data_IF_819798115059
#
_entry.id   IF_819798115059
#
_cell.length_a   1.000
_cell.length_b   1.000
_cell.length_c   1.000
_cell.angle_alpha   90.00
_cell.angle_beta   90.00
_cell.angle_gamma   90.00
#
_symmetry.space_group_name_H-M   'P 1'
#
loop_
_entity.id
_entity.type
_entity.pdbx_description
1 polymer ?
#
# COMPACT_ATOMS: atom_id res chain seq x y z
N UNK A 1 -22.44 1.84 11.64
CA UNK A 1 -22.04 1.21 10.94
C UNK A 1 -20.43 1.61 11.10
N UNK A 2 -19.44 0.63 11.36
CA UNK A 2 -18.05 0.65 11.37
C UNK A 2 -17.27 1.05 10.10
N UNK A 3 -16.22 1.85 10.35
CA UNK A 3 -15.54 2.35 8.75
C UNK A 3 -14.66 1.07 8.58
N UNK A 4 -15.00 1.03 7.41
CA UNK A 4 -13.87 -0.40 6.62
C UNK A 4 -12.50 0.01 6.96
N UNK A 5 -11.39 -0.18 7.68
CA UNK A 5 -10.29 0.18 7.57
C UNK A 5 -9.69 -0.45 6.78
N UNK A 6 -8.46 0.05 6.00
CA UNK A 6 -7.81 0.02 4.77
C UNK A 6 -6.34 -0.55 5.43
N UNK A 7 -5.80 -2.02 5.46
CA UNK A 7 -4.60 -2.60 5.83
C UNK A 7 -3.30 -3.26 4.77
N UNK A 8 -3.00 -3.30 4.90
CA UNK A 8 -1.83 -3.87 3.91
C UNK A 8 -0.95 -4.80 4.34
N UNK A 9 -0.05 -5.57 4.05
CA UNK A 9 1.22 -6.53 4.51
C UNK A 9 1.87 -6.74 3.20
N UNK A 10 3.20 -6.54 3.05
CA UNK A 10 3.75 -6.89 1.91
C UNK A 10 4.62 -8.06 2.54
N UNK A 11 4.85 -8.91 1.75
CA UNK A 11 5.64 -10.31 2.24
C UNK A 11 6.50 -10.58 1.40
N UNK A 12 8.28 -10.64 1.71
CA UNK A 12 9.27 -11.05 0.66
C UNK A 12 9.49 -12.50 1.09
N UNK A 13 8.92 -13.02 -0.33
CA UNK A 13 9.23 -14.63 -0.78
C UNK A 13 10.47 -15.42 -0.26
N UNK A 14 11.37 -14.86 -0.68
CA UNK A 14 12.77 -15.37 -0.69
C UNK A 14 13.28 -15.31 0.60
N UNK A 15 13.10 -14.75 1.26
CA UNK A 15 13.66 -14.16 3.09
C UNK A 15 12.24 -15.03 3.96
N UNK A 16 11.25 -15.04 3.25
CA UNK A 16 10.32 -15.41 4.09
C UNK A 16 9.85 -14.20 5.11
N UNK A 17 9.88 -13.04 4.85
CA UNK A 17 10.03 -11.62 5.96
C UNK A 17 9.51 -10.92 5.74
N UNK A 18 8.81 -9.84 6.38
CA UNK A 18 8.19 -9.04 6.43
C UNK A 18 8.72 -7.57 5.69
N UNK A 19 8.83 -7.24 4.73
CA UNK A 19 9.54 -6.02 3.63
C UNK A 19 9.11 -4.75 4.39
N UNK A 20 9.82 -4.16 5.34
CA UNK A 20 9.91 -2.97 6.10
C UNK A 20 10.08 -2.34 4.90
N UNK A 21 9.51 -0.90 5.26
CA UNK A 21 9.61 0.59 4.31
C UNK A 21 9.60 0.08 2.93
N UNK A 22 8.22 -0.27 2.33
CA UNK A 22 7.83 -0.19 1.33
C UNK A 22 7.22 0.88 0.87
N UNK A 23 7.46 2.25 0.25
CA UNK A 23 6.72 3.26 0.19
C UNK A 23 5.59 2.65 -0.76
N UNK A 24 4.31 3.60 -0.41
CA UNK A 24 3.40 2.86 -1.41
C UNK A 24 2.29 4.51 -0.72
N UNK A 25 1.34 4.44 -1.91
CA UNK A 25 0.50 5.61 -2.42
C UNK A 25 -1.18 4.89 -1.89
N UNK A 26 -2.00 5.35 -1.50
CA UNK A 26 -3.54 4.77 -1.68
C UNK A 26 -4.03 6.71 -2.54
N UNK A 27 -4.86 5.97 -3.66
CA UNK A 27 -5.77 6.81 -4.40
C UNK A 27 -6.92 6.95 -4.67
N UNK A 28 -7.52 7.35 -4.17
CA UNK A 28 -9.28 7.44 -4.80
C UNK A 28 -9.56 7.90 -6.03
N UNK A 29 -10.64 7.14 -6.72
CA UNK A 29 -10.98 7.51 -8.15
C UNK A 29 -12.56 8.76 -7.69
N UNK A 30 -11.86 9.74 -8.54
CA UNK A 30 -12.71 10.90 -8.61
C UNK A 30 -14.05 11.00 -9.26
N UNK A 31 -15.35 11.49 -9.32
CA UNK A 31 -16.28 11.14 -10.19
C UNK A 31 -16.01 11.70 -11.87
N UNK A 32 -15.17 12.34 -12.19
CA UNK A 32 -14.65 12.64 -13.52
C UNK A 32 -13.46 11.59 -13.88
N UNK A 33 -13.22 10.43 -13.05
CA UNK A 33 -12.15 9.09 -13.20
C UNK A 33 -11.30 9.22 -13.24
N UNK A 34 -10.44 10.31 -12.25
CA UNK A 34 -9.07 10.93 -12.24
C UNK A 34 -8.73 9.51 -11.40
N UNK A 35 -7.38 9.52 -11.09
CA UNK A 35 -6.74 8.97 -9.67
C UNK A 35 -6.27 10.48 -9.37
N UNK A 36 -6.88 10.46 -7.74
CA UNK A 36 -6.17 11.11 -6.89
C UNK A 36 -5.68 10.83 -5.90
N UNK A 37 -3.79 11.48 -5.29
CA UNK A 37 -3.33 11.12 -4.21
C UNK A 37 -4.48 11.05 -2.65
N UNK A 38 -4.33 10.12 -2.37
CA UNK A 38 -5.34 10.74 -0.81
C UNK A 38 -4.18 10.26 0.26
N UNK A 39 -3.28 9.36 0.40
CA UNK A 39 -2.65 8.75 1.71
C UNK A 39 -1.35 8.80 1.14
N UNK A 40 -0.25 8.62 1.96
CA UNK A 40 1.34 8.08 1.60
C UNK A 40 1.46 7.85 3.19
N UNK A 41 2.14 5.96 2.47
CA UNK A 41 2.22 5.21 4.03
C UNK A 41 3.81 4.37 4.02
N UNK A 42 4.60 4.00 4.50
CA UNK A 42 5.16 2.62 4.71
C UNK A 42 5.26 1.55 5.71
N UNK A 43 5.43 0.82 4.89
CA UNK A 43 5.18 -0.69 5.72
C UNK A 43 6.60 -0.89 7.15
N UNK A 44 5.47 -0.87 8.47
CA UNK A 44 6.51 -1.15 9.69
C UNK A 44 7.54 -2.75 9.25
N UNK A 45 7.94 -2.87 10.75
CA UNK A 45 9.04 -3.81 10.50
C UNK A 45 8.71 -5.17 10.56
N UNK A 46 7.36 -5.52 10.32
CA UNK A 46 6.77 -6.75 10.07
C UNK A 46 5.94 -6.51 8.56
N UNK A 47 6.43 -5.77 7.78
CA UNK A 47 6.01 -5.32 6.59
C UNK A 47 4.12 -4.82 6.59
N UNK A 48 4.10 -4.41 7.59
CA UNK A 48 2.42 -3.89 7.37
C UNK A 48 2.46 -2.76 7.35
N UNK A 49 1.25 -2.14 6.84
CA UNK A 49 0.71 -0.62 6.69
C UNK A 49 -0.73 -0.46 7.63
N UNK A 50 -0.79 -0.71 9.00
CA UNK A 50 -1.96 -0.65 9.52
C UNK A 50 -2.97 0.16 9.56
N UNK A 51 -2.97 1.41 8.70
CA UNK A 51 -3.22 2.11 8.46
C UNK A 51 -3.10 3.28 7.44
N UNK A 52 -3.80 3.98 6.61
CA UNK A 52 -3.63 4.99 6.48
C UNK A 52 -3.52 6.45 6.47
N UNK A 53 -3.23 6.77 7.78
CA UNK A 53 -3.40 7.69 8.84
C UNK A 53 -4.60 7.70 9.05
N UNK A 54 -4.20 7.70 10.88
CA UNK A 54 -5.74 7.53 11.66
C UNK A 54 -6.44 6.78 11.56
N UNK A 55 -7.74 7.00 12.37
CA UNK A 55 -8.95 6.07 12.03
C UNK A 55 -9.90 7.09 10.94
N UNK A 56 -8.98 7.42 9.98
CA UNK A 56 -9.65 7.44 8.47
C UNK A 56 -11.34 7.15 8.51
N UNK A 57 -12.12 7.94 8.50
CA UNK A 57 -13.29 7.53 7.70
C UNK A 57 -13.67 7.09 5.91
N UNK A 58 -13.17 6.15 5.41
CA UNK A 58 -12.85 6.20 4.30
C UNK A 58 -14.56 6.34 3.48
N UNK A 59 -14.81 6.95 2.96
CA UNK A 59 -15.94 7.77 1.87
C UNK A 59 -16.24 6.02 1.65
N UNK A 60 -17.20 5.76 0.61
CA UNK A 60 -17.19 4.37 0.01
C UNK A 60 -16.59 4.80 -1.61
N UNK A 61 -16.39 4.40 -2.35
CA UNK A 61 -15.95 4.26 -3.89
C UNK A 61 -14.64 3.65 -4.38
N UNK A 62 -14.11 3.71 -5.59
CA UNK A 62 -13.40 2.94 -5.94
C UNK A 62 -11.55 3.52 -5.70
N UNK A 63 -11.06 2.64 -4.55
CA UNK A 63 -9.69 2.64 -4.55
C UNK A 63 -8.02 1.84 -4.93
N UNK A 64 -7.30 2.07 -4.90
CA UNK A 64 -6.16 2.04 -5.90
C UNK A 64 -4.80 2.02 -4.58
N UNK A 65 -4.45 1.20 -4.46
CA UNK A 65 -3.27 1.12 -3.56
C UNK A 65 -1.92 0.59 -4.88
N UNK A 66 -1.03 1.79 -4.71
CA UNK A 66 0.38 1.61 -5.53
C UNK A 66 1.63 1.66 -4.94
N UNK A 67 2.56 0.23 -4.66
CA UNK A 67 3.46 0.23 -4.04
C UNK A 67 4.98 0.57 -4.81
N UNK A 68 5.71 1.58 -4.46
CA UNK A 68 6.79 2.13 -5.19
C UNK A 68 7.83 0.97 -5.31
N UNK A 69 7.91 -0.06 -5.89
CA UNK A 69 8.84 -1.41 -5.74
C UNK A 69 10.38 -1.13 -6.48
N UNK A 70 10.25 -0.12 -7.19
CA UNK A 70 11.63 0.89 -8.05
C UNK A 70 12.63 0.07 -6.69
N UNK A 71 12.61 0.80 -5.87
CA UNK A 71 13.56 0.71 -4.49
C UNK A 71 13.77 -0.84 -4.12
N UNK A 72 13.35 -1.82 -4.74
CA UNK A 72 13.04 -3.58 -3.94
C UNK A 72 14.27 -3.66 -4.93
N UNK A 73 15.57 -4.04 -3.86
CA UNK A 73 16.93 -4.05 -4.00
C UNK A 73 17.16 -5.57 -4.68
N UNK A 74 16.27 -6.13 -4.67
CA UNK A 74 17.03 -7.69 -5.64
C UNK A 74 16.52 -8.15 -7.09
N UNK A 75 17.52 -7.39 -7.81
CA UNK A 75 17.52 -7.71 -9.22
C UNK A 75 17.72 -8.91 -9.97
N UNK A 76 17.64 -10.14 -8.51
CA UNK A 76 17.78 -11.06 -8.91
C UNK A 76 15.99 -12.38 -9.04
N UNK A 77 15.34 -11.01 -8.24
CA UNK A 77 13.96 -11.11 -8.19
C UNK A 77 13.55 -10.47 -9.51
N UNK A 78 13.64 -11.05 -10.60
CA UNK A 78 12.90 -10.69 -11.90
C UNK A 78 11.41 -10.59 -11.55
N UNK A 79 10.72 -10.17 -11.11
CA UNK A 79 9.14 -10.85 -10.19
C UNK A 79 8.56 -11.03 -11.62
N UNK A 80 8.32 -10.47 -12.43
CA UNK A 80 7.86 -10.63 -13.95
C UNK A 80 8.94 -10.89 -14.93
N UNK A 81 9.51 -12.14 -14.96
CA UNK A 81 10.25 -12.21 -16.81
C UNK A 81 8.83 -13.05 -17.68
#
# INVERSE_FOLDING_TARGET
MTAAEISTHVLDLASVIGKRDVPMVLLRKSDKGRWDETRLSRTDENGRSRSFGGPSRFAPGTYKLRFEMSGYPDAKAAPFS
#
